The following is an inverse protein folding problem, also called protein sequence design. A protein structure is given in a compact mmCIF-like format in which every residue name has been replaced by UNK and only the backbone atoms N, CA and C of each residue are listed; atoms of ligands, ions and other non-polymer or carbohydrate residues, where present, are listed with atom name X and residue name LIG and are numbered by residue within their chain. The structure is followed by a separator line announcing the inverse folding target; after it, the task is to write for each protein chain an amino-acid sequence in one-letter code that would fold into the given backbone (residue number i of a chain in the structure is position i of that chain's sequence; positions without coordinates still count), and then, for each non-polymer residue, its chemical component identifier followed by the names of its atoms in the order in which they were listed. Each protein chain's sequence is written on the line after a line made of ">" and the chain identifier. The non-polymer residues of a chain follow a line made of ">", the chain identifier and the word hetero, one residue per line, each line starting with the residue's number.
data_IF_489513608372
#
_entry.id   IF_489513608372
#
_cell.length_a   1.000
_cell.length_b   1.000
_cell.length_c   1.000
_cell.angle_alpha   90.00
_cell.angle_beta   90.00
_cell.angle_gamma   90.00
#
_symmetry.space_group_name_H-M   'P 1'
#
loop_
_entity.id
_entity.type
_entity.pdbx_description
1 polymer ?
#
# COMPACT_ATOMS: atom_id res chain seq x y z
N UNK A 1 -17.93 -4.59 -33.78
CA UNK A 1 -18.73 -5.60 -33.50
C UNK A 1 -19.15 -5.46 -32.13
N UNK A 2 -20.23 -5.36 -31.27
CA UNK A 2 -21.20 -4.74 -30.08
C UNK A 2 -20.35 -5.09 -28.77
N UNK A 3 -20.02 -3.87 -28.09
CA UNK A 3 -19.80 -4.04 -26.54
C UNK A 3 -20.77 -5.11 -25.84
N UNK A 4 -22.21 -4.98 -26.31
CA UNK A 4 -22.97 -5.99 -26.05
C UNK A 4 -22.66 -7.64 -25.41
N UNK A 5 -21.83 -7.69 -26.95
CA UNK A 5 -20.87 -9.10 -27.06
C UNK A 5 -20.30 -9.56 -25.64
N UNK A 6 -19.15 -8.40 -24.89
CA UNK A 6 -18.13 -8.22 -24.58
C UNK A 6 -18.86 -8.47 -22.98
N UNK A 7 -19.62 -7.50 -22.63
CA UNK A 7 -20.85 -7.41 -21.43
C UNK A 7 -21.14 -8.66 -21.05
N UNK A 8 -21.99 -9.08 -22.14
CA UNK A 8 -22.47 -10.26 -22.06
C UNK A 8 -21.88 -11.69 -21.53
N UNK A 9 -20.23 -11.52 -22.15
CA UNK A 9 -19.52 -12.70 -21.63
C UNK A 9 -19.27 -12.62 -20.43
N UNK A 10 -18.74 -10.83 -20.08
CA UNK A 10 -18.83 -10.54 -18.26
C UNK A 10 -19.12 -11.20 -17.82
N UNK A 11 -20.13 -10.78 -17.58
CA UNK A 11 -21.48 -11.48 -16.62
C UNK A 11 -21.40 -13.09 -16.37
N UNK A 12 -21.46 -14.15 -17.85
CA UNK A 12 -21.27 -15.04 -17.60
C UNK A 12 -20.15 -15.18 -16.78
N UNK A 13 -19.14 -14.68 -17.29
CA UNK A 13 -17.74 -15.27 -16.60
C UNK A 13 -17.23 -14.71 -14.93
N UNK A 14 -18.35 -14.02 -14.12
CA UNK A 14 -18.69 -14.38 -12.81
C UNK A 14 -19.70 -15.47 -12.25
N UNK A 15 -20.17 -16.38 -13.38
CA UNK A 15 -20.97 -17.53 -13.07
C UNK A 15 -20.05 -18.84 -12.91
N UNK A 16 -18.84 -18.98 -13.72
CA UNK A 16 -18.07 -19.93 -14.00
C UNK A 16 -17.46 -20.19 -12.54
N UNK A 17 -17.43 -21.59 -12.85
CA UNK A 17 -16.30 -22.12 -11.22
C UNK A 17 -14.95 -22.12 -11.22
N UNK A 18 -14.59 -22.09 -10.18
CA UNK A 18 -13.52 -21.37 -9.96
C UNK A 18 -12.15 -22.01 -10.60
N UNK A 19 -12.30 -23.42 -10.86
CA UNK A 19 -11.05 -24.45 -11.38
C UNK A 19 -11.58 -23.89 -12.94
N UNK A 20 -12.82 -23.76 -13.84
CA UNK A 20 -12.58 -22.95 -14.95
C UNK A 20 -12.16 -21.78 -15.75
N UNK A 21 -12.25 -20.57 -14.52
CA UNK A 21 -12.21 -19.50 -14.50
C UNK A 21 -10.59 -19.79 -14.78
N UNK A 22 -9.85 -20.23 -13.60
CA UNK A 22 -8.29 -20.60 -14.15
C UNK A 22 -7.98 -21.23 -15.05
N UNK A 23 -8.63 -22.25 -16.34
CA UNK A 23 -8.16 -22.34 -17.32
C UNK A 23 -8.34 -21.63 -18.21
N UNK A 24 -9.33 -20.44 -17.82
CA UNK A 24 -9.97 -19.63 -19.00
C UNK A 24 -9.01 -18.27 -18.89
N UNK A 25 -8.76 -18.49 -17.42
CA UNK A 25 -7.37 -17.46 -17.32
C UNK A 25 -6.27 -17.71 -18.36
N UNK A 26 -6.17 -18.76 -17.69
CA UNK A 26 -4.53 -19.47 -18.67
C UNK A 26 -4.89 -19.25 -20.00
N UNK A 27 -5.70 -19.55 -20.88
CA UNK A 27 -6.09 -19.94 -21.81
C UNK A 27 -5.50 -18.37 -22.53
N UNK A 28 -6.24 -17.12 -22.05
CA UNK A 28 -6.27 -15.12 -22.30
C UNK A 28 -4.75 -14.91 -22.38
N UNK A 29 -3.97 -15.79 -21.01
CA UNK A 29 -2.87 -14.88 -20.81
C UNK A 29 -1.98 -15.70 -21.65
N UNK A 30 -1.94 -17.41 -22.49
CA UNK A 30 -1.82 -17.68 -23.69
C UNK A 30 -1.94 -16.87 -24.95
N UNK A 31 -3.16 -16.47 -25.18
CA UNK A 31 -3.16 -15.78 -26.23
C UNK A 31 -2.90 -14.14 -26.60
N UNK A 32 -2.72 -13.83 -25.43
CA UNK A 32 -1.70 -12.70 -25.19
C UNK A 32 -0.81 -12.56 -25.77
N UNK A 33 0.40 -13.29 -25.96
CA UNK A 33 1.49 -13.59 -26.29
C UNK A 33 1.13 -13.95 -28.06
N UNK A 34 0.15 -13.71 -28.57
CA UNK A 34 -0.34 -13.53 -29.82
C UNK A 34 -0.39 -12.42 -30.51
N UNK A 35 0.62 -11.78 -31.14
CA UNK A 35 0.15 -10.25 -31.98
C UNK A 35 -1.01 -9.88 -31.79
N UNK A 36 -1.81 -11.03 -33.27
CA UNK A 36 -3.23 -10.98 -33.46
C UNK A 36 -4.11 -10.94 -32.73
N UNK A 37 -3.86 -11.70 -30.84
CA UNK A 37 -4.96 -11.70 -30.36
C UNK A 37 -4.79 -11.16 -28.78
N UNK A 38 -3.57 -10.17 -28.93
CA UNK A 38 -2.74 -9.44 -28.14
C UNK A 38 -4.25 -8.27 -27.25
N UNK A 39 -4.64 -7.78 -28.22
CA UNK A 39 -5.64 -6.52 -27.76
C UNK A 39 -7.15 -7.14 -27.19
N UNK A 40 -7.37 -8.16 -27.70
CA UNK A 40 -8.68 -8.80 -27.32
C UNK A 40 -8.76 -9.38 -25.87
N UNK A 41 -7.31 -10.11 -25.99
CA UNK A 41 -7.23 -10.74 -24.41
C UNK A 41 -6.55 -9.70 -23.44
N UNK A 42 -6.08 -8.77 -24.10
CA UNK A 42 -5.96 -7.48 -22.64
C UNK A 42 -7.31 -6.75 -22.17
N UNK A 43 -8.00 -6.52 -23.23
CA UNK A 43 -9.46 -6.41 -22.96
C UNK A 43 -10.32 -6.86 -22.03
N UNK A 44 -10.48 -8.20 -22.29
CA UNK A 44 -11.15 -9.48 -21.19
C UNK A 44 -10.29 -9.55 -20.26
N UNK A 45 -8.91 -9.46 -19.57
CA UNK A 45 -8.39 -9.44 -18.99
C UNK A 45 -8.65 -8.36 -17.72
N UNK A 46 -8.50 -7.10 -18.47
CA UNK A 46 -9.22 -5.64 -18.05
C UNK A 46 -10.69 -6.07 -17.29
N UNK A 47 -11.67 -6.62 -17.81
CA UNK A 47 -12.59 -6.76 -17.31
C UNK A 47 -12.55 -7.82 -16.32
N UNK A 48 -12.74 -8.56 -16.27
CA UNK A 48 -12.38 -9.73 -15.22
C UNK A 48 -11.69 -9.19 -13.97
N UNK A 49 -10.71 -8.55 -14.25
CA UNK A 49 -9.81 -7.78 -12.78
C UNK A 49 -10.45 -8.00 -11.72
N UNK A 50 -11.61 -7.76 -11.78
CA UNK A 50 -12.26 -7.43 -10.09
C UNK A 50 -12.32 -9.14 -9.25
N UNK A 51 -12.78 -10.08 -10.28
CA UNK A 51 -12.47 -11.36 -9.31
C UNK A 51 -11.12 -12.00 -9.98
N UNK A 52 -10.08 -11.47 -10.94
CA UNK A 52 -9.10 -11.90 -10.43
C UNK A 52 -8.18 -11.92 -9.01
N UNK A 53 -9.01 -10.60 -7.87
CA UNK A 53 -8.37 -10.10 -7.07
C UNK A 53 -9.01 -11.15 -5.66
N UNK A 54 -10.08 -11.16 -6.25
CA UNK A 54 -10.35 -12.67 -5.24
C UNK A 54 -10.25 -13.76 -5.43
N UNK A 55 -9.71 -14.50 -6.72
CA UNK A 55 -9.44 -16.12 -6.52
C UNK A 55 -8.04 -16.03 -6.75
N UNK A 56 -7.45 -15.10 -7.62
CA UNK A 56 -5.79 -14.87 -7.41
C UNK A 56 -5.22 -16.42 -7.96
N UNK A 57 -6.33 -16.58 -9.55
CA UNK A 57 -5.63 -17.81 -10.00
C UNK A 57 -3.90 -17.98 -10.17
N UNK A 58 -3.48 -18.93 -10.13
CA UNK A 58 -1.70 -19.02 -10.61
C UNK A 58 -1.63 -18.29 -12.08
N UNK A 59 -0.94 -17.53 -11.92
CA UNK A 59 -0.78 -16.67 -13.73
C UNK A 59 0.19 -17.51 -14.45
N UNK A 60 0.55 -17.47 -15.83
CA UNK A 60 1.26 -18.33 -16.61
C UNK A 60 2.59 -16.95 -16.97
N UNK A 61 3.66 -17.83 -16.62
CA UNK A 61 4.56 -16.80 -17.17
C UNK A 61 4.93 -15.92 -18.55
N UNK A 62 4.77 -14.97 -18.82
CA UNK A 62 5.51 -14.67 -20.02
C UNK A 62 6.75 -13.68 -19.56
N UNK A 63 7.63 -13.57 -21.05
CA UNK A 63 8.93 -13.57 -20.95
C UNK A 63 9.32 -12.02 -19.92
N UNK A 64 7.99 -10.96 -20.15
CA UNK A 64 8.40 -9.89 -18.92
C UNK A 64 7.98 -10.40 -18.11
N UNK A 65 7.26 -11.42 -17.19
CA UNK A 65 7.11 -11.88 -16.14
C UNK A 65 8.76 -12.83 -15.56
N UNK A 66 8.67 -13.52 -16.06
CA UNK A 66 9.81 -14.44 -15.96
C UNK A 66 11.41 -13.12 -15.62
N UNK A 67 11.16 -12.35 -16.63
CA UNK A 67 12.34 -11.26 -16.51
C UNK A 67 12.51 -10.62 -14.90
N UNK A 68 11.03 -10.23 -14.76
CA UNK A 68 10.82 -9.49 -13.51
C UNK A 68 11.10 -10.21 -12.18
N UNK A 69 11.18 -11.41 -12.74
CA UNK A 69 11.54 -12.71 -11.25
C UNK A 69 12.46 -12.42 -10.19
N UNK A 70 13.36 -12.36 -10.49
CA UNK A 70 14.85 -12.10 -9.85
C UNK A 70 14.54 -11.23 -8.92
N UNK A 71 13.73 -9.78 -9.29
CA UNK A 71 13.56 -9.04 -8.25
C UNK A 71 12.53 -8.34 -8.55
N UNK A 72 11.22 -9.35 -8.49
CA UNK A 72 10.05 -8.79 -7.73
C UNK A 72 9.86 -8.40 -6.41
N UNK A 73 10.20 -8.77 -5.92
CA UNK A 73 10.40 -8.35 -3.96
C UNK A 73 10.52 -6.99 -4.41
N UNK A 74 11.36 -6.38 -5.14
CA UNK A 74 11.43 -4.89 -5.00
C UNK A 74 10.68 -4.01 -5.74
N UNK A 75 9.50 -4.60 -6.54
CA UNK A 75 8.50 -4.09 -7.13
C UNK A 75 7.23 -3.24 -6.73
N UNK A 76 7.06 -1.86 -6.80
CA UNK A 76 6.13 -1.28 -6.13
C UNK A 76 5.58 -0.20 -6.83
N UNK A 77 3.81 0.29 -6.31
CA UNK A 77 3.48 1.43 -7.19
C UNK A 77 3.45 3.03 -6.28
N UNK A 78 4.34 3.48 -6.60
CA UNK A 78 4.45 4.25 -5.94
C UNK A 78 3.11 5.82 -5.90
N UNK A 79 2.66 6.19 -4.78
CA UNK A 79 1.93 7.16 -5.33
C UNK A 79 2.61 9.05 -5.53
N UNK A 80 3.89 8.84 -5.73
CA UNK A 80 4.74 9.71 -5.66
C UNK A 80 5.50 9.98 -7.13
N UNK A 81 5.87 11.19 -7.53
CA UNK A 81 6.80 10.78 -9.00
C UNK A 81 8.25 10.31 -8.13
N UNK A 82 8.44 10.33 -7.38
CA UNK A 82 10.11 10.14 -6.99
C UNK A 82 9.98 8.61 -6.44
N UNK A 83 11.81 7.80 -6.60
CA UNK A 83 11.38 6.76 -6.55
C UNK A 83 12.29 6.85 -5.34
N UNK A 84 11.53 5.49 -4.27
CA UNK A 84 12.09 5.18 -3.09
C UNK A 84 13.38 4.44 -3.41
N UNK A 85 14.37 5.08 -2.50
CA UNK A 85 15.89 3.82 -2.76
C UNK A 85 15.83 2.45 -2.25
N UNK A 86 16.72 1.75 -3.36
CA UNK A 86 16.13 0.35 -3.28
C UNK A 86 15.10 -0.13 -3.38
N UNK A 87 14.26 0.82 -4.55
CA UNK A 87 13.00 0.15 -4.69
C UNK A 87 12.53 0.36 -6.19
N UNK A 88 12.18 -0.63 -7.16
CA UNK A 88 11.51 -0.47 -8.42
C UNK A 88 10.34 -0.14 -8.76
N UNK A 89 9.74 1.64 -9.74
CA UNK A 89 8.86 1.60 -9.39
C UNK A 89 8.18 0.80 -10.87
N UNK A 90 6.81 0.26 -10.56
CA UNK A 90 6.11 -0.58 -11.79
C UNK A 90 6.40 -0.38 -13.36
N UNK A 91 5.87 1.24 -13.07
CA UNK A 91 6.23 2.62 -14.26
C UNK A 91 7.11 2.05 -15.45
N UNK A 92 8.30 1.78 -14.28
CA UNK A 92 9.65 2.05 -15.04
C UNK A 92 9.88 0.59 -15.82
N UNK A 93 9.09 -0.77 -15.72
CA UNK A 93 9.14 -1.46 -16.44
C UNK A 93 9.19 -1.84 -17.75
N UNK A 94 8.32 -0.84 -17.90
CA UNK A 94 7.65 -1.05 -19.62
C UNK A 94 8.82 -0.57 -20.45
N UNK A 95 8.86 0.75 -20.27
CA UNK A 95 10.84 1.42 -21.00
C UNK A 95 11.24 0.35 -21.13
N UNK A 96 11.60 -0.06 -19.93
CA UNK A 96 13.59 -1.00 -19.51
C UNK A 96 13.19 -2.50 -19.99
N UNK A 97 12.06 -2.85 -20.34
CA UNK A 97 11.62 -4.04 -20.81
C UNK A 97 11.48 -4.12 -22.48
N UNK A 98 11.03 -3.37 -23.10
CA UNK A 98 11.13 -2.63 -24.49
C UNK A 98 12.76 -2.24 -24.78
N UNK A 99 13.33 -1.81 -24.15
CA UNK A 99 14.64 -1.95 -24.73
C UNK A 99 15.59 -3.31 -24.77
N UNK A 100 15.35 -3.92 -23.53
CA UNK A 100 15.69 -5.43 -23.37
C UNK A 100 15.21 -6.71 -24.29
N UNK A 101 13.65 -6.58 -24.58
CA UNK A 101 13.50 -7.33 -25.67
C UNK A 101 13.63 -6.56 -27.26
N UNK A 102 13.84 -5.16 -27.41
CA UNK A 102 14.78 -4.65 -29.02
C UNK A 102 16.11 -5.39 -29.11
N UNK A 103 16.66 -5.61 -27.70
CA UNK A 103 18.08 -6.00 -28.12
C UNK A 103 18.24 -7.61 -28.03
N UNK A 104 17.58 -8.48 -27.10
CA UNK A 104 17.34 -9.81 -27.82
C UNK A 104 17.09 -10.47 -28.91
N UNK A 105 15.46 -9.55 -29.27
CA UNK A 105 15.30 -9.59 -30.49
C UNK A 105 14.48 -11.23 -30.55
N UNK A 106 13.59 -11.65 -31.83
CA UNK A 106 13.62 -13.04 -32.23
C UNK A 106 14.08 -14.16 -31.79
N UNK A 107 15.21 -14.21 -32.20
CA UNK A 107 16.51 -15.27 -31.87
C UNK A 107 16.39 -15.33 -29.93
N UNK A 108 16.96 -14.51 -29.39
CA UNK A 108 16.77 -14.16 -27.51
C UNK A 108 15.39 -14.80 -27.32
N UNK A 109 14.26 -14.37 -27.85
CA UNK A 109 13.05 -14.78 -26.75
C UNK A 109 12.58 -16.10 -27.34
N UNK A 110 12.62 -16.47 -28.84
CA UNK A 110 11.95 -17.58 -28.79
C UNK A 110 12.46 -18.70 -28.05
N UNK A 111 13.68 -19.26 -27.98
CA UNK A 111 14.26 -20.18 -26.81
C UNK A 111 13.16 -20.02 -25.57
N UNK A 112 13.10 -19.17 -24.76
CA UNK A 112 12.25 -18.25 -23.50
C UNK A 112 10.77 -18.30 -24.02
N UNK A 113 10.12 -18.78 -25.33
CA UNK A 113 8.63 -18.76 -25.36
C UNK A 113 8.23 -20.54 -25.70
N UNK A 114 9.18 -20.72 -25.90
CA UNK A 114 9.26 -22.17 -25.99
C UNK A 114 9.62 -22.90 -24.38
N UNK A 115 10.15 -22.28 -23.62
CA UNK A 115 10.33 -23.01 -22.37
C UNK A 115 9.03 -22.42 -21.97
N UNK A 116 8.57 -21.71 -21.81
CA UNK A 116 7.09 -21.12 -21.50
C UNK A 116 5.85 -21.92 -21.36
N UNK A 117 5.73 -23.00 -22.62
CA UNK A 117 4.81 -23.62 -22.73
C UNK A 117 3.93 -24.39 -22.25
N UNK A 118 5.06 -25.23 -21.92
CA UNK A 118 4.79 -26.52 -21.11
C UNK A 118 5.15 -26.37 -19.28
N UNK A 119 5.35 -24.88 -18.86
CA UNK A 119 6.36 -24.88 -17.31
C UNK A 119 4.83 -24.90 -16.58
N UNK A 120 5.21 -25.59 -15.60
CA UNK A 120 4.40 -25.34 -14.43
C UNK A 120 4.22 -24.10 -13.99
N UNK A 121 3.81 -23.57 -13.48
CA UNK A 121 3.94 -21.60 -12.89
C UNK A 121 3.71 -22.18 -11.40
N UNK A 122 3.59 -23.02 -10.68
CA UNK A 122 3.71 -23.71 -9.51
C UNK A 122 4.95 -24.59 -8.97
N UNK A 123 5.74 -25.04 -10.52
CA UNK A 123 7.26 -25.51 -9.58
C UNK A 123 8.20 -24.38 -10.16
N UNK A 124 8.14 -23.71 -9.10
CA UNK A 124 9.59 -22.43 -8.40
C UNK A 124 10.86 -23.05 -9.00
N UNK A 125 11.35 -24.39 -9.04
CA UNK A 125 12.42 -24.76 -9.44
C UNK A 125 13.04 -24.86 -11.03
N UNK A 126 12.07 -25.31 -11.49
CA UNK A 126 12.03 -25.54 -13.17
C UNK A 126 11.63 -24.27 -13.67
N UNK A 127 10.97 -23.09 -13.07
CA UNK A 127 10.95 -21.83 -13.32
C UNK A 127 12.23 -21.15 -13.49
N UNK A 128 12.76 -21.16 -12.34
CA UNK A 128 14.22 -20.62 -12.29
C UNK A 128 15.14 -21.54 -12.84
N UNK A 129 15.12 -22.57 -12.93
CA UNK A 129 15.99 -23.38 -14.08
C UNK A 129 16.09 -22.87 -15.73
N UNK A 130 14.30 -22.44 -16.28
CA UNK A 130 13.72 -22.31 -17.49
C UNK A 130 14.56 -21.01 -17.03
N UNK A 131 14.31 -19.89 -16.31
CA UNK A 131 14.85 -18.48 -16.15
C UNK A 131 16.38 -18.03 -16.30
N UNK A 132 17.27 -18.96 -15.91
CA UNK A 132 18.49 -18.86 -15.70
C UNK A 132 19.13 -18.26 -17.04
N UNK A 133 19.07 -18.93 -17.81
CA UNK A 133 19.93 -18.72 -19.14
C UNK A 133 19.45 -17.31 -20.25
N UNK A 134 17.93 -17.05 -19.43
CA UNK A 134 17.34 -15.49 -19.61
C UNK A 134 17.86 -14.69 -19.40
N UNK A 135 17.88 -14.61 -18.10
CA UNK A 135 18.25 -13.77 -16.89
C UNK A 135 19.79 -13.08 -17.37
N UNK A 136 20.66 -14.49 -17.75
CA UNK A 136 21.97 -13.79 -18.36
C UNK A 136 21.98 -13.37 -19.23
N UNK A 137 20.89 -13.68 -20.42
CA UNK A 137 21.10 -12.98 -21.47
C UNK A 137 20.87 -11.36 -21.47
N UNK A 138 19.70 -11.57 -21.01
CA UNK A 138 18.95 -10.37 -20.57
C UNK A 138 19.90 -9.38 -20.03
N UNK A 139 20.58 -9.59 -18.72
CA UNK A 139 21.67 -9.14 -18.18
C UNK A 139 22.94 -7.99 -19.55
N UNK A 140 23.31 -9.06 -19.72
CA UNK A 140 24.39 -8.97 -20.76
C UNK A 140 24.14 -8.07 -21.91
N UNK A 141 22.48 -7.48 -22.05
CA UNK A 141 21.92 -7.04 -23.00
C UNK A 141 22.17 -5.70 -22.76
N UNK A 142 21.46 -5.57 -21.29
CA UNK A 142 21.60 -4.56 -20.73
C UNK A 142 22.25 -3.34 -20.20
N UNK A 143 23.64 -4.56 -19.55
CA UNK A 143 24.85 -3.93 -19.20
C UNK A 143 25.37 -3.04 -20.87
N UNK A 144 25.25 -3.82 -22.05
CA UNK A 144 25.66 -3.53 -23.03
C UNK A 144 25.25 -2.31 -23.31
N UNK A 145 23.95 -1.84 -23.16
CA UNK A 145 23.55 -0.72 -23.17
C UNK A 145 23.95 0.37 -22.94
N UNK A 146 24.03 0.16 -21.12
CA UNK A 146 24.49 0.92 -20.24
C UNK A 146 25.96 1.68 -20.30
N UNK A 147 26.62 0.37 -20.99
CA UNK A 147 28.15 0.51 -21.32
C UNK A 147 28.58 1.52 -22.42
N UNK A 148 27.36 1.31 -23.64
CA UNK A 148 27.73 1.98 -25.12
C UNK A 148 27.19 3.43 -24.20
N UNK A 149 26.58 3.38 -23.54
CA UNK A 149 25.60 5.31 -23.38
C UNK A 149 26.43 5.72 -22.98
N UNK A 150 27.66 4.97 -21.46
CA UNK A 150 28.54 5.64 -21.00
C UNK A 150 29.61 6.06 -21.54
N UNK A 151 30.23 5.03 -22.94
CA UNK A 151 31.34 5.27 -23.19
C UNK A 151 30.88 6.97 -24.40
N UNK A 152 29.69 6.76 -25.09
CA UNK A 152 29.51 8.20 -25.89
C UNK A 152 29.24 9.93 -25.17
N UNK A 153 29.56 10.94 -25.69
CA UNK A 153 29.61 11.97 -24.94
C UNK A 153 28.37 12.23 -25.01
N UNK A 154 27.37 12.36 -23.69
CA UNK A 154 25.93 12.61 -23.62
C UNK A 154 25.04 11.19 -23.69
N UNK A 155 25.73 10.29 -24.22
CA UNK A 155 25.01 9.27 -23.89
C UNK A 155 23.78 8.68 -23.01
N UNK A 156 24.95 8.95 -21.98
CA UNK A 156 23.91 9.04 -20.60
C UNK A 156 22.73 9.71 -20.56
N UNK A 157 22.56 10.70 -20.74
CA UNK A 157 21.97 11.87 -20.74
C UNK A 157 20.55 11.19 -21.83
N UNK A 158 20.72 10.76 -23.67
CA UNK A 158 20.10 10.29 -24.45
C UNK A 158 19.35 9.23 -23.90
N UNK A 159 20.30 8.25 -23.21
CA UNK A 159 19.62 7.05 -22.35
C UNK A 159 18.33 7.79 -21.52
N UNK A 160 18.99 8.08 -20.85
CA UNK A 160 17.81 8.70 -19.73
C UNK A 160 16.11 9.64 -20.39
N UNK A 161 17.30 10.26 -21.53
CA UNK A 161 15.98 10.75 -22.01
C UNK A 161 14.57 9.89 -22.74
N UNK A 162 15.70 8.79 -23.69
CA UNK A 162 14.65 7.68 -24.28
C UNK A 162 13.86 6.84 -23.46
N UNK A 163 14.34 6.35 -21.97
CA UNK A 163 13.88 5.71 -20.89
C UNK A 163 12.52 6.65 -20.04
N UNK A 164 12.68 7.56 -20.29
CA UNK A 164 11.39 8.57 -19.69
C UNK A 164 11.76 9.53 -18.32
N UNK A 165 13.03 9.22 -18.08
CA UNK A 165 13.46 10.56 -16.95
C UNK A 165 14.25 9.80 -16.10
N UNK A 166 15.49 10.50 -15.00
CA UNK A 166 16.19 9.75 -14.41
C UNK A 166 15.92 8.66 -13.44
N UNK A 167 14.75 8.20 -12.76
CA UNK A 167 14.00 7.64 -12.44
C UNK A 167 13.89 6.25 -12.61
N UNK A 168 13.57 6.29 -14.10
CA UNK A 168 13.52 4.98 -15.18
C UNK A 168 15.10 4.58 -15.04
N UNK A 169 16.13 5.77 -15.46
CA UNK A 169 17.52 5.17 -15.37
C UNK A 169 18.19 5.08 -14.65
N UNK A 170 17.73 5.29 -13.09
CA UNK A 170 17.89 4.55 -11.67
C UNK A 170 17.71 3.57 -11.63
N UNK A 171 16.24 3.23 -12.27
CA UNK A 171 15.57 1.60 -12.05
C UNK A 171 16.04 0.84 -12.88
N UNK A 172 16.61 1.50 -14.25
CA UNK A 172 17.33 0.21 -14.93
C UNK A 172 18.70 -0.56 -14.50
N UNK A 173 19.82 0.62 -13.60
CA UNK A 173 20.60 0.10 -12.75
C UNK A 173 20.65 -0.62 -11.81
N UNK A 174 19.60 -0.51 -10.99
CA UNK A 174 19.11 -1.76 -10.07
C UNK A 174 18.71 -3.09 -10.58
N UNK A 175 18.18 -3.19 -11.71
CA UNK A 175 17.65 -4.17 -12.51
C UNK A 175 18.85 -5.05 -12.84
N UNK A 176 19.38 -4.38 -13.96
CA UNK A 176 20.82 -5.15 -14.06
C UNK A 176 21.94 -5.83 -13.16
N UNK A 177 21.73 -5.04 -12.00
CA UNK A 177 22.67 -5.73 -11.21
C UNK A 177 21.70 -6.82 -10.02
N UNK A 178 20.39 -6.82 -10.34
CA UNK A 178 19.47 -7.71 -9.39
C UNK A 178 19.68 -9.02 -10.60
N UNK A 179 19.78 -8.86 -12.06
CA UNK A 179 20.06 -9.90 -13.01
C UNK A 179 21.34 -10.49 -12.95
N UNK A 180 22.44 -9.46 -12.80
CA UNK A 180 23.57 -10.19 -12.15
C UNK A 180 23.71 -11.04 -10.83
N UNK A 181 22.61 -10.95 -10.06
CA UNK A 181 22.70 -11.74 -8.82
C UNK A 181 21.69 -12.48 -8.68
N UNK A 182 20.73 -12.88 -10.36
CA UNK A 182 19.54 -13.50 -10.22
C UNK A 182 19.29 -14.97 -9.55
N UNK A 183 20.68 -16.10 -9.42
CA UNK A 183 20.22 -17.21 -8.54
C UNK A 183 20.14 -16.79 -7.20
N UNK A 184 21.17 -16.40 -6.51
CA UNK A 184 21.19 -15.67 -5.50
C UNK A 184 19.67 -14.98 -4.70
N UNK A 185 19.18 -14.58 -5.70
CA UNK A 185 17.82 -13.79 -5.41
C UNK A 185 16.55 -14.39 -5.41
N UNK A 186 16.45 -15.65 -6.63
CA UNK A 186 15.28 -16.32 -6.57
C UNK A 186 15.56 -17.50 -5.72
N UNK A 187 16.33 -18.28 -5.48
CA UNK A 187 17.17 -19.17 -4.27
C UNK A 187 16.48 -19.03 -2.59
N UNK A 188 17.09 -17.41 -2.45
CA UNK A 188 16.63 -17.09 -0.92
C UNK A 188 15.33 -16.95 -1.21
N UNK A 189 14.35 -16.26 -1.85
CA UNK A 189 13.02 -16.04 -2.07
C UNK A 189 12.00 -17.77 -1.97
N UNK A 190 12.74 -18.90 -2.83
CA UNK A 190 12.57 -20.30 -2.68
C UNK A 190 12.59 -21.33 -1.55
N UNK A 191 13.39 -20.59 -0.73
CA UNK A 191 14.04 -21.16 0.42
C UNK A 191 13.82 -20.55 1.88
N UNK A 192 13.44 -19.19 1.86
CA UNK A 192 12.33 -18.48 2.56
C UNK A 192 11.40 -18.48 2.86
N UNK A 193 10.68 -18.53 4.11
CA UNK A 193 9.06 -18.51 4.23
C UNK A 193 8.39 -17.65 3.47
N UNK A 194 7.39 -17.81 3.00
CA UNK A 194 6.49 -16.81 2.38
C UNK A 194 6.15 -15.30 3.35
N UNK A 195 6.15 -14.60 2.35
CA UNK A 195 6.01 -13.02 2.60
C UNK A 195 4.45 -12.78 3.10
N UNK A 196 4.49 -12.06 4.08
CA UNK A 196 5.29 -11.56 4.92
C UNK A 196 6.08 -12.01 6.01
N UNK A 197 6.86 -12.13 6.41
CA UNK A 197 8.41 -12.76 7.58
C UNK A 197 8.09 -11.75 8.57
N UNK A 198 7.43 -13.27 9.68
CA UNK A 198 7.27 -12.31 11.08
C UNK A 198 8.35 -12.75 12.04
N UNK A 199 9.32 -13.40 11.51
CA UNK A 199 10.60 -13.93 12.11
C UNK A 199 11.16 -14.65 11.55
N UNK A 200 12.40 -14.86 11.57
CA UNK A 200 13.65 -15.21 10.86
C UNK A 200 14.63 -16.31 11.87
N UNK A 201 13.98 -17.53 11.69
CA UNK A 201 14.60 -18.83 12.22
C UNK A 201 16.39 -18.60 11.98
N UNK A 202 16.83 -19.86 12.70
CA UNK A 202 18.65 -20.00 12.48
C UNK A 202 18.01 -20.51 11.21
N UNK A 203 17.35 -21.54 10.67
CA UNK A 203 18.02 -22.09 9.12
C UNK A 203 17.62 -20.94 7.99
N UNK A 204 16.72 -19.65 8.06
CA UNK A 204 16.66 -19.09 7.54
C UNK A 204 17.63 -17.74 7.41
N UNK A 205 18.02 -17.71 8.19
CA UNK A 205 19.21 -16.77 8.86
C UNK A 205 20.48 -17.73 7.71
N UNK A 206 20.81 -18.75 7.94
CA UNK A 206 22.15 -19.47 6.74
C UNK A 206 21.86 -19.52 5.67
N UNK A 207 20.18 -19.33 5.28
CA UNK A 207 19.89 -19.56 3.69
C UNK A 207 20.43 -17.72 3.28
N UNK A 208 20.05 -17.03 4.26
CA UNK A 208 20.91 -15.34 3.82
C UNK A 208 21.94 -15.28 3.65
N UNK A 209 23.21 -16.18 4.94
CA UNK A 209 24.27 -16.12 4.55
C UNK A 209 24.68 -16.66 3.64
N UNK A 210 24.09 -17.58 3.17
CA UNK A 210 24.76 -18.35 2.11
C UNK A 210 24.21 -17.70 0.67
N UNK A 211 23.05 -16.58 0.86
CA UNK A 211 23.27 -15.92 -0.45
C UNK A 211 23.86 -14.41 -0.17
N UNK A 212 24.22 -13.94 0.87
CA UNK A 212 25.25 -12.89 0.65
C UNK A 212 26.67 -13.46 0.11
N UNK A 213 27.11 -14.52 1.09
CA UNK A 213 28.46 -15.57 0.19
C UNK A 213 28.90 -15.28 -1.30
N UNK A 214 27.30 -16.03 -1.93
CA UNK A 214 27.13 -16.46 -3.20
C UNK A 214 27.30 -14.83 -4.14
N UNK A 215 26.77 -13.96 -3.81
CA UNK A 215 26.42 -12.67 -4.66
C UNK A 215 27.57 -11.91 -4.09
N UNK A 216 28.20 -11.80 -3.36
CA UNK A 216 29.63 -11.18 -3.30
C UNK A 216 30.54 -12.27 -3.98
N UNK A 217 30.59 -13.23 -4.24
CA UNK A 217 31.39 -14.41 -4.75
C UNK A 217 31.12 -13.55 -6.76
N UNK A 218 29.82 -13.79 -7.00
CA UNK A 218 29.49 -13.27 -8.00
C UNK A 218 29.34 -11.74 -8.66
N UNK A 219 28.86 -10.86 -7.83
CA UNK A 219 28.78 -9.35 -8.38
C UNK A 219 28.65 -9.20 -6.54
N UNK A 220 29.68 -8.45 -6.31
CA UNK A 220 29.93 -7.90 -4.86
C UNK A 220 29.04 -6.69 -4.72
N UNK A 221 28.66 -5.58 -6.12
CA UNK A 221 27.77 -4.58 -6.17
C UNK A 221 26.24 -4.86 -5.69
N UNK A 222 25.72 -6.55 -5.92
CA UNK A 222 24.91 -6.82 -5.48
C UNK A 222 24.07 -7.25 -3.96
N UNK A 223 25.11 -7.13 -3.51
CA UNK A 223 24.73 -7.25 -1.80
C UNK A 223 23.84 -6.63 -1.44
N UNK A 224 23.80 -5.36 -1.35
CA UNK A 224 22.63 -3.59 -1.08
C UNK A 224 21.14 -4.84 -1.81
N UNK A 225 21.05 -5.14 -3.05
CA UNK A 225 19.81 -5.27 -3.61
C UNK A 225 19.21 -7.26 -3.08
N UNK A 226 20.05 -7.45 -2.61
CA UNK A 226 19.95 -8.98 -2.13
C UNK A 226 19.42 -8.78 -0.56
N UNK A 227 19.66 -7.63 0.21
CA UNK A 227 19.51 -7.31 1.28
C UNK A 227 17.84 -6.46 1.59
N UNK A 228 18.08 -5.58 0.57
CA UNK A 228 16.49 -4.87 0.10
C UNK A 228 15.69 -5.91 -0.47
N UNK A 229 15.58 -7.19 -0.88
CA UNK A 229 14.75 -7.66 -1.50
C UNK A 229 14.77 -8.94 -0.24
N UNK A 230 15.29 -9.21 0.62
CA UNK A 230 14.83 -9.45 2.03
C UNK A 230 13.92 -8.77 2.59
N UNK A 231 14.66 -7.62 2.98
CA UNK A 231 14.15 -6.88 3.70
C UNK A 231 12.72 -6.17 3.13
N UNK A 232 12.20 -6.70 1.86
CA UNK A 232 10.82 -6.00 1.54
C UNK A 232 9.57 -7.29 1.43
N UNK A 233 10.79 -8.93 1.93
CA UNK A 233 9.61 -9.70 2.50
C UNK A 233 9.35 -9.34 3.84
N UNK A 234 10.01 -8.98 4.87
CA UNK A 234 9.57 -8.77 6.32
C UNK A 234 8.08 -8.04 6.44
N UNK A 235 7.79 -8.78 7.58
CA UNK A 235 6.39 -8.10 8.30
C UNK A 235 6.63 -6.46 8.73
N UNK A 236 7.82 -6.01 8.76
CA UNK A 236 8.33 -4.44 8.87
C UNK A 236 9.83 -4.14 8.54
N UNK A 237 10.27 -3.73 7.71
CA UNK A 237 11.40 -2.81 7.39
C UNK A 237 12.20 -2.94 9.03
N UNK A 238 11.33 -2.24 9.75
CA UNK A 238 11.97 -2.16 11.22
C UNK A 238 12.56 -3.58 11.67
N UNK A 239 12.43 -4.24 11.15
CA UNK A 239 13.49 -5.88 11.66
C UNK A 239 14.44 -5.54 11.23
N UNK A 240 15.07 -4.75 10.23
CA UNK A 240 16.63 -5.42 9.93
C UNK A 240 17.79 -4.78 10.72
N UNK A 241 17.79 -4.00 11.34
CA UNK A 241 19.19 -4.29 12.36
C UNK A 241 19.59 -5.04 12.71
N UNK A 242 17.86 -5.58 13.35
CA UNK A 242 18.03 -6.47 14.50
C UNK A 242 18.54 -8.32 13.67
N UNK A 243 18.47 -8.11 12.63
CA UNK A 243 18.38 -9.08 11.68
C UNK A 243 20.27 -9.02 11.41
N UNK A 244 20.11 -7.86 10.87
CA UNK A 244 21.78 -7.34 10.36
C UNK A 244 22.52 -7.73 11.33
N UNK A 245 22.37 -7.80 13.15
CA UNK A 245 23.65 -8.42 13.77
C UNK A 245 23.10 -9.50 14.07
N UNK A 246 21.95 -9.95 14.43
CA UNK A 246 21.88 -11.70 13.82
C UNK A 246 22.91 -12.31 12.66
N UNK A 247 22.98 -11.45 11.53
CA UNK A 247 23.71 -11.68 10.68
C UNK A 247 25.55 -11.68 10.85
N UNK A 248 25.66 -10.70 11.46
CA UNK A 248 27.16 -10.48 11.99
C UNK A 248 27.84 -11.26 12.53
N UNK A 249 27.12 -11.94 13.77
CA UNK A 249 27.06 -13.30 14.55
C UNK A 249 27.43 -14.68 13.88
N UNK A 250 26.19 -14.68 13.00
CA UNK A 250 26.52 -15.18 12.84
C UNK A 250 27.68 -15.78 10.82
N UNK A 251 28.80 -14.28 10.97
CA UNK A 251 30.17 -14.50 10.59
C UNK A 251 29.69 -13.69 9.00
N UNK A 252 28.38 -12.99 8.89
CA UNK A 252 28.34 -11.86 7.81
C UNK A 252 29.28 -10.58 7.70
N UNK A 253 29.92 -10.71 8.72
CA UNK A 253 30.20 -8.87 9.60
C UNK A 253 30.84 -8.02 8.49
N UNK A 254 31.56 -8.87 7.48
CA UNK A 254 32.78 -8.20 6.55
C UNK A 254 32.02 -8.05 5.47
N UNK A 255 30.72 -8.57 5.04
CA UNK A 255 29.95 -8.66 3.61
C UNK A 255 29.17 -7.27 4.39
N UNK A 256 28.64 -7.32 5.45
CA UNK A 256 27.78 -6.22 5.55
C UNK A 256 28.60 -4.90 5.90
N UNK A 257 29.37 -5.15 6.65
CA UNK A 257 30.39 -3.70 6.30
C UNK A 257 30.36 -2.97 5.17
N UNK A 258 31.21 -3.86 4.07
CA UNK A 258 31.27 -3.67 2.66
C UNK A 258 30.07 -2.50 1.78
N UNK A 259 28.83 -2.74 2.40
CA UNK A 259 27.50 -1.89 1.75
C UNK A 259 27.35 -0.80 2.63
N UNK A 260 28.41 -0.55 2.98
CA UNK A 260 28.84 1.11 3.45
C UNK A 260 27.84 1.97 3.86
N UNK A 261 26.46 1.47 4.43
CA UNK A 261 25.45 2.94 4.92
C UNK A 261 24.02 2.55 4.20
N UNK A 262 24.47 2.22 2.38
CA UNK A 262 23.47 2.06 1.59
C UNK A 262 22.12 1.57 2.52
N UNK A 263 22.15 0.68 2.60
CA UNK A 263 20.86 -0.27 3.56
C UNK A 263 20.13 0.32 4.41
N UNK A 264 21.24 0.71 5.17
CA UNK A 264 20.55 1.74 6.63
C UNK A 264 19.85 3.18 5.74
N UNK A 265 20.20 3.88 4.63
CA UNK A 265 19.91 4.94 4.02
C UNK A 265 19.03 4.55 3.01
N UNK A 266 18.41 3.22 2.42
CA UNK A 266 17.43 2.99 1.80
C UNK A 266 16.68 2.61 2.91
N UNK A 267 16.53 2.14 3.93
CA UNK A 267 15.60 2.04 5.20
C UNK A 267 14.94 3.51 5.61
N UNK A 268 15.69 4.08 5.85
CA UNK A 268 15.22 5.46 6.10
C UNK A 268 14.12 6.07 4.88
N UNK A 269 14.82 6.24 3.54
CA UNK A 269 14.47 6.58 2.28
C UNK A 269 12.74 5.91 2.20
N UNK A 270 12.96 4.90 2.72
CA UNK A 270 11.25 3.83 2.16
C UNK A 270 10.36 4.33 3.52
N UNK A 271 10.78 4.60 4.66
CA UNK A 271 10.23 4.96 5.52
C UNK A 271 9.65 6.36 5.25
N UNK A 272 10.41 7.71 5.03
CA UNK A 272 9.88 8.59 4.22
C UNK A 272 8.96 9.08 3.31
N UNK A 273 9.41 8.11 2.51
CA UNK A 273 8.43 8.00 0.75
C UNK A 273 7.10 7.10 1.46
N UNK A 274 7.07 6.12 2.63
CA UNK A 274 5.83 5.87 3.30
C UNK A 274 5.15 6.76 4.25
N UNK A 275 5.89 8.09 4.41
CA UNK A 275 4.87 8.98 5.00
C UNK A 275 4.40 10.00 3.80
N UNK A 276 5.19 10.44 3.21
CA UNK A 276 4.60 10.98 2.11
C UNK A 276 3.21 10.52 1.26
N UNK A 277 3.49 8.80 1.22
CA UNK A 277 2.31 8.58 0.50
C UNK A 277 1.38 8.36 0.95
N UNK A 278 1.25 8.14 2.63
CA UNK A 278 -0.06 8.18 3.94
C UNK A 278 -0.64 9.59 3.52
N UNK A 279 0.48 10.86 3.91
CA UNK A 279 -0.23 12.29 3.46
C UNK A 279 -0.96 12.42 2.26
N UNK A 280 -0.51 12.11 1.60
CA UNK A 280 -0.80 11.86 -0.50
C UNK A 280 -2.15 11.15 -0.07
N UNK A 281 -2.69 10.26 0.41
CA UNK A 281 -3.59 9.05 0.44
C UNK A 281 -4.49 10.30 1.37
N UNK A 282 -4.04 10.72 2.61
CA UNK A 282 -5.19 11.51 3.54
C UNK A 282 -5.44 13.03 2.76
N UNK A 283 -4.87 13.63 2.11
CA UNK A 283 -4.97 14.77 1.29
C UNK A 283 -5.68 14.07 0.28
N UNK A 284 -5.86 13.48 -0.63
CA UNK A 284 -6.88 12.60 -1.30
C UNK A 284 -8.13 12.12 -0.64
N UNK A 285 -8.31 12.04 0.22
CA UNK A 285 -9.41 11.66 0.71
C UNK A 285 -9.70 12.49 2.37
N UNK A 286 -9.25 13.83 2.22
CA UNK A 286 -9.66 15.25 2.87
C UNK A 286 -11.48 15.11 3.55
N UNK A 287 -11.96 15.19 2.17
CA UNK A 287 -13.18 15.13 2.31
C UNK A 287 -14.03 13.64 2.85
N UNK A 288 -13.40 12.90 3.09
CA UNK A 288 -14.45 11.68 3.97
C UNK A 288 -13.32 11.62 5.36
N UNK A 289 -13.47 12.35 6.46
CA UNK A 289 -12.39 12.61 7.64
C UNK A 289 -12.25 11.14 8.63
N UNK A 290 -13.46 10.27 8.21
CA UNK A 290 -13.38 8.61 8.61
C UNK A 290 -12.43 8.26 8.30
N UNK A 291 -12.28 7.67 6.42
CA UNK A 291 -11.53 7.00 6.18
C UNK A 291 -10.20 7.41 6.81
N UNK A 292 -10.10 9.03 6.50
CA UNK A 292 -8.87 9.45 6.98
C UNK A 292 -8.38 8.76 8.60
N UNK A 293 -9.32 8.64 9.39
CA UNK A 293 -8.82 8.72 10.73
C UNK A 293 -8.62 7.36 10.98
N UNK A 294 -9.28 6.33 10.15
CA UNK A 294 -8.96 4.89 10.10
C UNK A 294 -7.82 4.51 9.78
N UNK A 295 -7.28 5.30 8.16
CA UNK A 295 -5.93 4.77 7.94
C UNK A 295 -4.91 5.39 8.39
N UNK A 296 -5.05 6.63 8.96
CA UNK A 296 -3.77 7.32 10.47
C UNK A 296 -3.83 6.02 11.15
N UNK A 297 -4.80 5.72 11.91
CA UNK A 297 -5.15 4.86 13.20
C UNK A 297 -4.29 3.43 12.74
N UNK A 298 -4.74 2.75 11.59
CA UNK A 298 -3.89 1.54 11.14
C UNK A 298 -2.32 1.64 11.14
N UNK A 299 -2.02 2.37 10.41
CA UNK A 299 -0.64 2.87 10.30
C UNK A 299 0.25 3.38 11.34
N UNK A 300 0.04 3.98 12.84
CA UNK A 300 0.66 4.27 13.59
C UNK A 300 0.26 3.00 14.43
N UNK A 301 -0.58 2.02 14.52
CA UNK A 301 -1.02 0.55 15.10
C UNK A 301 0.94 -0.21 14.66
N UNK A 302 0.56 -0.04 13.25
CA UNK A 302 1.67 -0.73 12.26
C UNK A 302 2.84 -0.44 12.74
N UNK A 303 3.02 1.12 13.00
CA UNK A 303 4.44 1.64 13.22
C UNK A 303 4.92 1.11 14.88
N UNK A 304 3.91 0.81 15.75
CA UNK A 304 4.24 0.39 17.08
C UNK A 304 4.55 -0.59 17.00
N UNK A 305 3.72 -2.02 15.99
CA UNK A 305 4.90 -3.16 16.30
C UNK A 305 5.96 -3.37 15.63
N UNK A 306 6.27 -2.45 14.61
CA UNK A 306 7.46 -2.24 14.40
C UNK A 306 9.15 -1.52 14.92
N UNK A 307 8.24 -0.55 16.01
CA UNK A 307 8.86 -0.12 17.43
C UNK A 307 9.34 -1.41 18.33
N UNK A 308 7.68 -2.02 18.30
CA UNK A 308 8.41 -3.38 19.45
C UNK A 308 9.80 -4.56 18.76
N UNK A 309 9.15 -4.51 17.73
CA UNK A 309 10.20 -5.58 16.95
C UNK A 309 11.85 -4.89 16.82
N UNK A 310 11.54 -3.93 16.81
CA UNK A 310 12.66 -2.96 16.76
C UNK A 310 13.56 -2.77 18.18
N UNK A 311 13.12 -2.88 18.83
CA UNK A 311 13.51 -2.47 21.04
C UNK A 311 14.72 -3.30 21.05
N UNK A 312 14.66 -4.64 20.07
CA UNK A 312 16.11 -5.25 20.43
C UNK A 312 17.17 -5.12 19.07
N UNK A 313 16.48 -3.52 18.11
CA UNK A 313 17.49 -3.28 16.84
C UNK A 313 17.93 -1.84 17.17
N UNK A 314 19.07 -1.49 17.33
CA UNK A 314 19.67 -0.22 17.23
C UNK A 314 18.52 1.25 17.83
N UNK A 315 19.21 1.99 19.01
CA UNK A 315 18.54 3.51 19.19
C UNK A 315 18.05 4.55 18.26
N UNK A 316 18.83 4.40 16.26
CA UNK A 316 18.20 5.04 15.10
C UNK A 316 17.19 4.68 14.95
N UNK A 317 16.75 3.25 15.00
CA UNK A 317 15.25 3.07 14.27
C UNK A 317 14.09 3.66 15.50
N UNK A 318 14.09 2.99 16.36
CA UNK A 318 13.00 3.87 17.25
C UNK A 318 12.79 5.60 17.37
N UNK A 319 14.08 6.28 17.28
CA UNK A 319 14.64 7.43 16.88
C UNK A 319 13.60 7.66 15.52
N UNK A 320 13.49 7.48 14.42
CA UNK A 320 12.75 7.46 12.98
C UNK A 320 11.44 7.22 13.59
N UNK A 321 11.37 6.47 13.90
CA UNK A 321 9.81 5.54 14.33
C UNK A 321 9.05 6.67 14.83
N UNK A 322 9.87 7.41 16.32
CA UNK A 322 8.95 8.33 16.84
C UNK A 322 9.14 9.64 15.93
N UNK A 323 9.58 9.77 15.22
CA UNK A 323 9.53 11.10 14.30
C UNK A 323 8.31 10.91 13.24
N UNK A 324 8.40 10.13 12.69
CA UNK A 324 7.06 9.24 12.04
C UNK A 324 5.60 9.66 12.76
N UNK A 325 5.47 9.02 13.35
CA UNK A 325 4.56 8.95 14.88
C UNK A 325 3.86 10.68 15.00
N UNK A 326 5.50 11.42 15.09
CA UNK A 326 4.86 12.85 15.12
C UNK A 326 4.39 13.80 13.92
N UNK A 327 4.79 13.48 13.01
CA UNK A 327 4.54 13.75 11.62
C UNK A 327 2.99 12.93 11.23
N UNK A 328 2.62 11.77 11.80
CA UNK A 328 1.27 11.73 11.33
C UNK A 328 0.54 12.03 12.58
N UNK A 329 0.93 12.43 14.17
CA UNK A 329 0.16 13.07 14.57
C UNK A 329 -0.25 14.89 14.20
N UNK A 330 0.77 14.98 13.63
CA UNK A 330 0.81 16.57 12.87
C UNK A 330 -0.70 16.67 11.75
N UNK A 331 -0.81 15.14 11.17
CA UNK A 331 -1.63 15.36 9.76
C UNK A 331 -2.84 14.78 10.23
N UNK A 332 -2.72 14.44 11.62
CA UNK A 332 -4.18 14.32 12.38
C UNK A 332 -5.04 14.97 12.78
N UNK A 333 -4.20 15.97 13.48
CA UNK A 333 -4.45 17.35 14.37
C UNK A 333 -4.61 18.49 12.97
N UNK A 334 -4.02 18.40 12.02
CA UNK A 334 -4.29 19.50 10.49
C UNK A 334 -5.97 19.39 9.96
N UNK A 335 -5.67 17.68 9.33
CA UNK A 335 -6.97 17.38 9.02
C UNK A 335 -7.97 17.14 9.99
N UNK A 336 -8.32 16.37 10.79
CA UNK A 336 -9.34 15.90 12.16
C UNK A 336 -9.67 16.48 13.09
N UNK A 337 -8.49 17.04 13.54
CA UNK A 337 -8.72 17.60 14.97
C UNK A 337 -8.99 19.38 15.14
N UNK A 338 -8.55 19.95 13.99
CA UNK A 338 -8.24 21.55 13.77
C UNK A 338 -9.16 21.91 13.14
N UNK A 339 -10.04 22.74 14.27
CA UNK A 339 -11.14 23.78 13.85
C UNK A 339 -12.64 22.13 13.86
N UNK A 340 -12.46 21.62 14.08
CA UNK A 340 -13.57 20.43 14.47
C UNK A 340 -14.55 20.72 14.91
N UNK A 341 -13.97 21.04 16.40
CA UNK A 341 -15.02 22.03 17.48
C UNK A 341 -15.94 22.53 17.08
N UNK A 342 -15.31 23.93 16.63
CA UNK A 342 -16.29 25.16 16.08
C UNK A 342 -17.10 24.81 14.70
N UNK A 343 -16.79 24.09 13.71
CA UNK A 343 -17.53 23.51 12.94
C UNK A 343 -18.41 22.78 13.32
N UNK A 344 -18.58 21.90 14.11
CA UNK A 344 -19.53 21.07 14.45
C UNK A 344 -20.80 21.54 15.36
N UNK A 345 -19.64 22.55 16.10
CA UNK A 345 -20.94 23.09 17.29
C UNK A 345 -21.64 24.24 15.76
N UNK A 346 -21.34 24.75 15.26
CA UNK A 346 -21.74 25.37 13.63
C UNK A 346 -22.76 24.39 13.02
N UNK A 347 -22.43 23.41 12.90
CA UNK A 347 -23.28 22.56 11.76
C UNK A 347 -24.50 22.42 12.78
N UNK A 348 -24.29 22.11 14.32
CA UNK A 348 -25.38 21.60 15.14
C UNK A 348 -26.35 22.93 15.15
N UNK A 349 -25.72 24.21 15.56
CA UNK A 349 -26.72 24.86 15.04
C UNK A 349 -27.53 25.06 13.94
N UNK A 350 -26.89 25.07 12.59
CA UNK A 350 -27.42 24.70 11.63
C UNK A 350 -28.87 23.78 11.31
N UNK A 351 -28.55 23.04 12.30
CA UNK A 351 -29.89 21.91 12.50
C UNK A 351 -31.22 22.69 12.28
N UNK A 352 -31.19 23.34 13.27
CA UNK A 352 -32.29 24.74 13.89
C UNK A 352 -32.89 25.39 12.53
N UNK A 353 -32.03 25.52 11.66
CA UNK A 353 -32.57 26.64 10.60
C UNK A 353 -33.05 25.82 9.66
N UNK A 354 -34.55 26.50 9.00
CA UNK A 354 -34.72 25.96 7.77
C UNK A 354 -33.88 25.34 6.95
N UNK A 355 -33.86 24.07 6.56
CA UNK A 355 -33.37 23.41 5.31
C UNK A 355 -33.37 24.24 4.13
N UNK A 356 -32.05 24.37 3.35
CA UNK A 356 -31.91 25.31 2.31
C UNK A 356 -32.47 24.19 1.45
N UNK A 357 -32.31 24.90 -0.26
CA UNK A 357 -32.89 23.88 -1.05
C UNK A 357 -31.50 22.71 -1.78
N UNK A 358 -30.73 23.29 -1.35
CA UNK A 358 -29.19 22.44 -1.66
C UNK A 358 -28.74 21.43 -0.71
N UNK A 359 -29.24 21.26 0.19
CA UNK A 359 -28.89 20.52 1.60
C UNK A 359 -29.96 19.86 2.85
N UNK A 360 -30.34 18.56 2.57
CA UNK A 360 -30.89 18.06 3.58
C UNK A 360 -30.52 18.07 4.84
N UNK A 361 -31.61 17.87 6.00
CA UNK A 361 -31.25 17.48 7.63
C UNK A 361 -30.59 16.75 7.30
N UNK A 362 -31.05 15.35 6.48
CA UNK A 362 -30.47 14.35 6.59
C UNK A 362 -28.84 14.11 6.36
N UNK A 363 -28.31 15.31 5.34
CA UNK A 363 -27.08 15.07 5.17
C UNK A 363 -25.95 16.23 6.03
N UNK A 364 -26.85 17.39 6.61
CA UNK A 364 -26.20 17.33 7.81
C UNK A 364 -26.25 17.24 8.59
N UNK A 365 -27.41 16.09 9.41
CA UNK A 365 -27.04 14.92 10.50
C UNK A 365 -25.69 13.73 10.09
N UNK A 366 -25.05 13.50 8.91
CA UNK A 366 -24.32 12.40 8.58
C UNK A 366 -22.87 13.14 8.76
N UNK A 367 -23.18 14.71 8.20
CA UNK A 367 -21.62 15.40 8.21
C UNK A 367 -21.42 15.47 9.61
N UNK A 368 -22.07 15.89 10.64
CA UNK A 368 -21.87 15.91 11.79
C UNK A 368 -21.49 14.34 12.55
N UNK A 369 -22.05 13.07 11.97
CA UNK A 369 -21.67 12.08 12.71
C UNK A 369 -20.91 11.66 12.62
N UNK A 370 -20.40 11.67 11.32
CA UNK A 370 -18.87 11.35 10.40
C UNK A 370 -17.84 12.15 11.14
N UNK A 371 -17.74 13.27 11.58
CA UNK A 371 -16.99 14.25 12.17
C UNK A 371 -16.39 13.91 13.41
N UNK A 372 -17.62 13.04 14.18
CA UNK A 372 -17.63 12.83 15.58
C UNK A 372 -17.01 11.59 15.79
N UNK A 373 -17.59 10.81 14.54
CA UNK A 373 -16.73 9.34 14.33
C UNK A 373 -15.47 9.46 14.18
N UNK A 374 -15.00 10.39 13.15
CA UNK A 374 -13.72 10.64 13.36
C UNK A 374 -12.54 11.08 14.21
N UNK A 375 -12.92 12.00 15.04
CA UNK A 375 -12.83 12.13 16.31
C UNK A 375 -12.68 11.08 17.80
N UNK A 376 -13.92 10.41 17.59
CA UNK A 376 -13.54 8.75 18.09
C UNK A 376 -12.49 8.03 17.34
N UNK A 377 -12.28 7.98 16.44
CA UNK A 377 -11.13 6.91 15.68
C UNK A 377 -9.86 7.62 16.23
N UNK A 378 -9.78 8.54 16.31
CA UNK A 378 -8.25 9.34 16.57
C UNK A 378 -8.40 9.74 17.94
N UNK A 379 -9.39 9.47 19.04
CA UNK A 379 -9.13 9.20 20.34
C UNK A 379 -8.23 7.84 20.58
N UNK A 380 -8.42 6.87 19.75
CA UNK A 380 -7.66 5.39 19.68
C UNK A 380 -6.36 5.43 20.15
N UNK A 381 -6.05 6.23 19.41
CA UNK A 381 -4.03 6.37 19.44
C UNK A 381 -3.19 7.79 19.53
N UNK A 382 -4.52 8.56 20.12
CA UNK A 382 -4.56 10.03 20.67
C UNK A 382 -3.43 10.20 21.86
N UNK A 383 -3.15 9.38 22.68
CA UNK A 383 -1.88 9.27 23.62
C UNK A 383 -0.44 8.65 23.14
N UNK A 384 -0.44 8.26 21.92
CA UNK A 384 0.64 8.12 21.38
C UNK A 384 0.99 9.20 20.45
N UNK A 385 0.30 10.08 19.77
CA UNK A 385 1.06 11.11 19.24
C UNK A 385 0.09 12.64 19.74
N UNK A 386 0.15 12.31 21.59
CA UNK A 386 -0.13 13.91 22.07
C UNK A 386 -1.06 14.42 22.12
N UNK A 387 -2.11 13.73 21.08
CA UNK A 387 -3.20 14.37 21.11
C UNK A 387 -4.68 14.41 22.38
N UNK A 388 -4.46 13.56 23.04
CA UNK A 388 -5.79 13.40 24.00
C UNK A 388 -6.71 14.18 24.63
N UNK A 389 -5.76 15.79 24.88
CA UNK A 389 -6.57 17.05 25.73
C UNK A 389 -6.95 17.24 24.37
N UNK A 390 -6.81 17.74 22.96
CA UNK A 390 -7.43 18.37 22.08
C UNK A 390 -8.40 17.86 21.96
N UNK A 391 -8.59 16.26 21.75
CA UNK A 391 -9.83 15.66 21.58
C UNK A 391 -10.41 15.66 22.73
N UNK A 392 -10.25 15.29 23.77
CA UNK A 392 -11.10 15.33 24.64
C UNK A 392 -12.06 17.08 25.15
N UNK A 393 -10.95 18.21 24.66
CA UNK A 393 -11.90 19.44 24.56
C UNK A 393 -12.39 19.49 23.52
N UNK A 394 -12.31 19.01 22.56
CA UNK A 394 -13.45 18.98 20.87
C UNK A 394 -14.74 18.29 21.62
N UNK A 395 -14.23 16.57 21.85
CA UNK A 395 -15.98 16.46 22.37
C UNK A 395 -16.35 17.29 23.54
N UNK A 396 -15.81 17.42 24.24
CA UNK A 396 -16.60 18.18 25.44
C UNK A 396 -17.31 19.27 25.06
N UNK A 397 -17.22 20.07 24.18
CA UNK A 397 -17.55 21.65 23.12
C UNK A 397 -18.69 20.76 23.03
N UNK A 398 -18.43 19.80 21.63
CA UNK A 398 -19.66 18.63 21.10
C UNK A 398 -20.86 18.76 22.41
N UNK A 399 -20.14 17.80 22.96
CA UNK A 399 -21.14 17.44 24.04
C UNK A 399 -22.19 18.53 24.50
N UNK A 400 -21.47 19.93 25.06
CA UNK A 400 -22.42 21.01 25.58
C UNK A 400 -23.28 21.59 25.16
N UNK A 401 -23.08 21.49 23.69
CA UNK A 401 -23.85 21.64 22.36
C UNK A 401 -25.06 21.08 22.49
N UNK A 402 -24.61 19.65 22.19
CA UNK A 402 -25.68 18.70 22.09
C UNK A 402 -27.06 18.81 23.31
N UNK A 403 -26.09 19.13 24.37
CA UNK A 403 -26.57 19.45 25.77
C UNK A 403 -27.91 20.29 25.74
N UNK A 404 -27.07 21.33 25.12
CA UNK A 404 -28.48 22.58 24.80
C UNK A 404 -29.25 22.37 24.02
N UNK A 405 -29.08 21.90 22.46
CA UNK A 405 -30.10 21.21 21.63
C UNK A 405 -31.31 20.20 22.43
N UNK A 406 -30.42 19.19 22.96
CA UNK A 406 -31.16 17.96 23.15
C UNK A 406 -32.34 18.69 24.09
N UNK A 407 -32.02 19.86 25.28
CA UNK A 407 -33.07 20.81 26.18
C UNK A 407 -34.00 21.22 25.38
N UNK A 408 -33.63 22.50 24.48
CA UNK A 408 -34.25 23.07 23.58
C UNK A 408 -35.36 21.70 22.42
N UNK A 409 -35.38 21.07 22.05
CA UNK A 409 -35.78 19.88 21.54
C UNK A 409 -36.97 19.40 22.13
N UNK A 410 -36.23 19.12 23.67
CA UNK A 410 -37.27 18.47 24.44
C UNK A 410 -38.78 19.54 25.13
N UNK A 411 -38.38 20.57 25.32
CA UNK A 411 -39.27 21.58 25.63
C UNK A 411 -40.23 21.88 24.14
N UNK A 412 -39.52 22.21 22.80
CA UNK A 412 -40.39 22.08 21.68
C UNK A 412 -41.41 20.89 21.29
N UNK A 413 -40.76 19.97 21.41
CA UNK A 413 -41.42 18.33 21.56
C UNK A 413 -42.72 18.56 22.33
N UNK A 414 -42.44 18.99 23.44
CA UNK A 414 -43.43 18.89 24.64
C UNK A 414 -44.83 20.26 24.27
N UNK A 415 -44.35 21.30 23.51
CA UNK A 415 -45.29 22.35 23.26
C UNK A 415 -45.93 22.03 22.03
N UNK A 416 -45.47 20.90 21.40
CA UNK A 416 -45.98 20.56 20.12
C UNK A 416 -45.97 21.66 18.82
N UNK A 417 -44.34 21.55 19.04
CA UNK A 417 -43.85 22.90 17.65
C UNK A 417 -43.75 22.40 16.58
N UNK A 418 -44.36 22.52 15.27
CA UNK A 418 -44.36 21.85 14.06
C UNK A 418 -43.04 21.53 13.65
N UNK A 419 -41.78 22.75 13.82
CA UNK A 419 -40.81 22.90 12.89
C UNK A 419 -39.68 21.75 13.52
N UNK A 420 -39.99 20.97 14.41
CA UNK A 420 -39.56 19.32 15.25
C UNK A 420 -40.23 18.23 15.15
N UNK A 421 -39.18 17.18 14.99
CA UNK A 421 -40.14 15.48 14.54
C UNK A 421 -39.23 14.98 15.49
N UNK A 422 -40.16 13.45 15.44
CA UNK A 422 -39.13 13.24 16.53
C UNK A 422 -37.95 12.29 15.20
N UNK A 423 -38.14 12.15 14.05
CA UNK A 423 -36.71 12.39 13.53
C UNK A 423 -35.78 12.92 14.13
N UNK A 424 -35.70 13.72 14.06
CA UNK A 424 -34.95 14.95 15.30
C UNK A 424 -34.53 14.46 16.17
N UNK A 425 -35.48 13.81 17.05
CA UNK A 425 -35.46 13.25 18.14
C UNK A 425 -34.22 12.19 18.62
N UNK A 426 -34.71 11.07 17.41
CA UNK A 426 -33.94 9.82 17.19
C UNK A 426 -32.73 10.42 16.64
N UNK A 427 -32.17 11.38 15.87
CA UNK A 427 -31.20 11.64 15.35
C UNK A 427 -30.06 12.50 16.29
N UNK A 428 -30.55 13.19 17.03
CA UNK A 428 -29.93 13.75 18.12
C UNK A 428 -29.92 12.50 19.30
N UNK A 429 -30.80 12.01 19.91
CA UNK A 429 -30.38 10.53 20.59
C UNK A 429 -28.96 10.01 20.05
N UNK A 430 -28.82 9.71 18.54
CA UNK A 430 -27.65 9.16 18.09
C UNK A 430 -26.26 10.02 18.36
N UNK A 431 -26.44 11.19 18.13
CA UNK A 431 -25.21 11.91 18.15
C UNK A 431 -24.26 11.79 19.86
N UNK A 432 -25.93 12.16 20.85
CA UNK A 432 -25.52 12.22 22.20
C UNK A 432 -24.83 10.72 22.64
N UNK A 433 -25.49 9.84 21.70
CA UNK A 433 -24.77 8.11 21.93
C UNK A 433 -23.32 8.17 21.62
N UNK A 434 -22.80 8.82 20.85
CA UNK A 434 -21.40 9.07 20.06
C UNK A 434 -20.49 9.85 20.89
N UNK A 435 -21.47 10.76 21.33
CA UNK A 435 -20.61 12.22 21.89
C UNK A 435 -20.00 12.15 23.89
N UNK A 436 -21.30 11.29 23.85
CA UNK A 436 -21.33 11.66 25.79
C UNK A 436 -21.27 9.91 26.58
N UNK A 437 -22.28 9.01 25.54
CA UNK A 437 -22.46 7.16 25.47
C UNK A 437 -23.49 7.06 25.32
N UNK A 438 -24.21 6.15 25.64
CA UNK A 438 -25.13 5.32 25.74
C UNK A 438 -26.72 5.50 26.66
N UNK A 439 -25.84 5.71 28.41
CA UNK A 439 -26.52 5.96 29.61
C UNK A 439 -27.42 7.39 29.39
N UNK A 440 -26.74 8.72 28.95
CA UNK A 440 -27.42 9.70 28.27
C UNK A 440 -28.16 9.75 27.36
N UNK A 441 -28.15 9.04 26.49
CA UNK A 441 -28.72 9.00 25.14
C UNK A 441 -30.14 8.36 25.70
N UNK A 442 -29.91 7.18 26.25
CA UNK A 442 -30.79 6.55 26.73
C UNK A 442 -32.26 7.67 27.74
N UNK A 443 -31.65 7.89 28.27
CA UNK A 443 -32.03 9.44 29.21
C UNK A 443 -33.22 10.34 28.47
N UNK A 444 -32.28 10.60 27.78
CA UNK A 444 -32.74 12.12 26.31
C UNK A 444 -34.05 11.13 25.79
N UNK A 445 -33.83 9.80 25.15
CA UNK A 445 -34.90 9.19 24.63
C UNK A 445 -36.06 8.57 25.68
N UNK A 446 -36.02 8.23 26.54
CA UNK A 446 -37.05 8.50 27.87
C UNK A 446 -37.93 9.47 27.58
N UNK A 447 -36.82 10.95 27.83
CA UNK A 447 -37.93 12.16 27.97
C UNK A 447 -38.52 12.42 27.03
N UNK A 448 -38.07 12.25 25.76
CA UNK A 448 -38.75 12.42 24.65
C UNK A 448 -39.63 11.74 24.13
N UNK A 449 -39.46 10.39 24.32
CA UNK A 449 -41.01 9.27 24.08
C UNK A 449 -42.27 10.35 24.87
N UNK A 450 -41.54 10.56 26.15
CA UNK A 450 -42.18 10.63 27.35
C UNK A 450 -43.50 12.19 26.81
N UNK A 451 -42.47 13.25 26.63
CA UNK A 451 -43.11 14.27 25.77
C UNK A 451 -43.93 14.21 24.49
N UNK A 452 -43.77 13.09 23.86
CA UNK A 452 -44.41 12.75 22.56
C UNK A 452 -45.83 12.31 22.92
N UNK A 453 -46.28 11.34 24.40
CA UNK A 453 -47.16 10.44 24.89
C UNK A 453 -48.07 11.44 25.55
N UNK A 454 -47.52 12.34 26.28
CA UNK A 454 -48.67 13.73 26.58
C UNK A 454 -49.23 14.32 25.68
N UNK A 455 -49.08 14.13 24.42
CA UNK A 455 -49.96 14.60 23.15
C UNK A 455 -51.35 13.87 22.83
#
# INVERSE_FOLDING_TARGET
>A
MSDTSLDNMANKVFEIPEAEFEKLVGALELRRLRPSQQAASIAMLTQIRPRLRLIRPERKFTPMRLFCRPFEDLLYNPNTPRKALGRIPRGALKPIWAEAEGLLGDAGLAPVLEALKGLDPSDDEAVDAAGRPFWAATHAALTGLSDASAKEKGGRARLQEKLGGPEVLASLDDIVTALAIAAPLTEMRRLLPPPPIDDINNASLQVVVAGLTRTAAINRDGLPILVLSLMARLQSPAMLPSLIERLIEQGAGDLIKSMGGQVGEAVASQQEDRIIDIRADAEMKKDDPVTVARALGNELKTLQREAAAADGGGRGVARQIERVKVELGRLARETIVSGAAPKTVAAIEALDAPPDNATSNRDRFRAIEEQIISLRLCRQYAGDVGLEGEIATAMKQIGAKLDERSNDLLQRLAANDATVSTVDLFCTVRLVELTEGSEKADKLREKGMAALQDQ
#
